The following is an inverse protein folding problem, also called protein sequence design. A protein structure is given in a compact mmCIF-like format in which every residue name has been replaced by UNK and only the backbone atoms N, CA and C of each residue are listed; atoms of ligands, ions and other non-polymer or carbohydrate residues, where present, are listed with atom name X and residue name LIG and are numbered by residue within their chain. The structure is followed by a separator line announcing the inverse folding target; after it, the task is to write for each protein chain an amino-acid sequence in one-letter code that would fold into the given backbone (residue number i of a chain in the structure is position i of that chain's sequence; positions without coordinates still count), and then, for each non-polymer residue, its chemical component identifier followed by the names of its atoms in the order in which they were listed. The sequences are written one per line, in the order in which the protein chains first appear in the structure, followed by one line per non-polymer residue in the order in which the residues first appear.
data_IF_956361832094
#
_entry.id   IF_956361832094
#
_cell.length_a   1.000
_cell.length_b   1.000
_cell.length_c   1.000
_cell.angle_alpha   90.00
_cell.angle_beta   90.00
_cell.angle_gamma   90.00
#
_symmetry.space_group_name_H-M   'P 1'
#
loop_
_entity.id
_entity.type
_entity.pdbx_description
1 polymer ?
#
# COMPACT_ATOMS: atom_id res chain seq x y z
N UNK A 1 26.13 21.73 -11.68
CA UNK A 1 24.79 21.39 -11.32
C UNK A 1 24.09 19.67 -11.17
N UNK A 2 24.90 19.17 -12.92
CA UNK A 2 24.73 18.02 -13.42
C UNK A 2 25.04 16.60 -12.28
N UNK A 3 26.61 16.93 -11.64
CA UNK A 3 26.88 15.89 -10.30
C UNK A 3 26.78 16.30 -9.38
N UNK A 4 25.91 17.18 -8.75
CA UNK A 4 25.53 17.06 -7.63
C UNK A 4 24.37 16.38 -7.56
N UNK A 5 23.44 16.62 -8.45
CA UNK A 5 22.44 15.86 -8.58
C UNK A 5 22.44 14.54 -9.00
N UNK A 6 23.31 14.24 -9.85
CA UNK A 6 23.83 12.90 -9.84
C UNK A 6 24.50 12.24 -8.03
N UNK A 7 25.03 12.98 -7.69
CA UNK A 7 25.28 12.66 -6.27
C UNK A 7 24.46 12.49 -5.17
N UNK A 8 23.21 13.32 -5.51
CA UNK A 8 22.07 13.40 -4.74
C UNK A 8 21.67 11.74 -5.40
N UNK A 9 21.35 11.41 -5.84
CA UNK A 9 20.64 10.47 -6.12
C UNK A 9 21.49 8.94 -6.13
N UNK A 10 22.95 8.69 -5.89
CA UNK A 10 24.11 7.76 -5.68
C UNK A 10 23.36 7.98 -4.07
N UNK A 11 23.67 8.96 -3.20
CA UNK A 11 22.97 9.04 -1.84
C UNK A 11 21.94 8.76 -1.60
N UNK A 12 20.70 8.69 -2.03
CA UNK A 12 19.69 7.46 -2.37
C UNK A 12 19.74 6.39 -2.36
N UNK A 13 20.47 5.86 -3.78
CA UNK A 13 20.47 4.30 -4.30
C UNK A 13 21.53 3.67 -3.13
N UNK A 14 22.34 4.47 -2.64
CA UNK A 14 22.73 3.65 -1.49
C UNK A 14 22.11 3.39 -0.04
N UNK A 15 21.58 4.08 0.76
CA UNK A 15 20.28 3.32 1.29
C UNK A 15 19.60 2.19 0.77
N UNK A 16 18.99 2.43 -0.19
CA UNK A 16 18.22 1.64 -1.07
C UNK A 16 18.82 0.07 -1.17
N UNK A 17 20.10 -0.26 -0.87
CA UNK A 17 21.18 -1.66 -1.18
C UNK A 17 22.05 -1.64 -0.20
N UNK A 18 21.07 -1.19 1.29
CA UNK A 18 21.53 -1.55 2.29
C UNK A 18 20.41 -2.28 3.11
N UNK A 19 20.58 -3.54 3.79
CA UNK A 19 19.56 -4.15 4.37
C UNK A 19 18.98 -3.55 6.12
N UNK A 20 20.33 -3.13 6.28
CA UNK A 20 19.57 -2.11 7.72
C UNK A 20 19.40 -0.83 7.33
N UNK A 21 18.87 -0.05 8.42
CA UNK A 21 19.34 1.48 7.96
C UNK A 21 20.36 2.11 9.05
N UNK A 22 20.94 2.56 8.85
CA UNK A 22 22.16 3.41 9.38
C UNK A 22 21.49 3.91 10.60
N UNK A 23 22.51 3.75 11.94
CA UNK A 23 21.99 4.18 13.52
C UNK A 23 22.20 5.82 13.45
N UNK A 24 21.14 6.06 14.19
CA UNK A 24 20.89 7.70 14.25
C UNK A 24 22.47 8.54 14.75
N UNK A 25 23.15 8.26 15.68
CA UNK A 25 24.90 9.06 15.47
C UNK A 25 25.35 8.94 14.53
N UNK A 26 25.26 7.72 13.66
CA UNK A 26 25.90 7.96 12.07
C UNK A 26 24.80 8.75 11.26
N UNK A 27 23.76 9.25 11.28
CA UNK A 27 22.62 10.13 10.48
C UNK A 27 22.99 11.43 11.00
N UNK A 28 23.15 11.58 12.46
CA UNK A 28 23.22 13.03 13.17
C UNK A 28 24.50 13.42 12.44
N UNK A 29 26.05 12.16 12.70
CA UNK A 29 27.44 13.11 11.99
C UNK A 29 27.23 13.20 10.73
N UNK A 30 26.45 12.64 9.66
CA UNK A 30 26.59 13.07 8.53
C UNK A 30 25.42 14.18 8.01
N UNK A 31 24.81 14.31 8.66
CA UNK A 31 24.35 15.98 8.57
C UNK A 31 25.14 17.14 9.40
N UNK A 32 25.90 16.95 10.39
CA UNK A 32 26.68 17.58 11.03
C UNK A 32 27.84 17.86 9.79
N UNK A 33 28.20 16.63 8.96
CA UNK A 33 29.40 16.80 7.92
C UNK A 33 28.87 17.91 7.44
N UNK A 34 27.40 17.39 6.79
CA UNK A 34 26.67 18.41 5.29
C UNK A 34 26.61 20.06 5.90
N UNK A 35 26.47 19.56 7.48
CA UNK A 35 25.64 21.58 7.40
C UNK A 35 27.28 22.18 7.62
N UNK A 36 28.49 21.77 7.93
CA UNK A 36 30.09 21.76 8.03
C UNK A 36 30.49 22.27 6.89
N UNK A 37 29.92 21.33 6.10
CA UNK A 37 31.12 21.64 4.68
C UNK A 37 29.43 23.03 4.10
N UNK A 38 28.32 23.07 4.39
CA UNK A 38 27.55 24.05 3.51
C UNK A 38 28.50 25.68 4.32
N UNK A 39 28.56 25.88 5.68
CA UNK A 39 29.04 26.62 6.44
C UNK A 39 30.62 27.32 5.71
N UNK A 40 30.94 26.67 5.03
CA UNK A 40 32.56 26.34 4.66
C UNK A 40 32.45 27.67 4.24
N UNK A 41 33.24 28.95 3.84
CA UNK A 41 33.18 29.98 3.73
C UNK A 41 33.79 29.71 2.19
N UNK A 42 35.00 29.36 2.11
CA UNK A 42 35.52 28.99 0.95
C UNK A 42 34.61 27.41 -0.52
N UNK A 43 33.76 27.67 -0.15
CA UNK A 43 33.06 26.60 -0.91
C UNK A 43 32.61 26.83 -2.44
N UNK A 44 32.74 28.55 -2.78
CA UNK A 44 32.77 29.23 -4.24
C UNK A 44 33.87 29.15 -4.68
N UNK A 45 35.25 29.44 -4.01
CA UNK A 45 36.45 30.08 -4.26
C UNK A 45 37.30 29.33 -4.55
N UNK A 46 37.48 27.70 -4.07
CA UNK A 46 38.43 27.12 -4.21
C UNK A 46 38.18 25.64 -5.17
N UNK A 47 39.07 25.37 -5.53
CA UNK A 47 39.20 23.27 -6.24
C UNK A 47 38.44 22.77 -4.91
N UNK A 48 38.29 22.69 -4.08
CA UNK A 48 38.01 22.21 -2.76
C UNK A 48 36.46 21.92 -2.62
N UNK A 49 36.07 23.25 -3.06
CA UNK A 49 34.37 23.66 -2.99
C UNK A 49 33.68 22.73 -4.18
N UNK A 50 35.20 22.75 -5.24
CA UNK A 50 34.05 21.90 -6.21
C UNK A 50 33.60 20.75 -6.21
N UNK A 51 34.16 19.84 -5.19
CA UNK A 51 34.11 18.62 -4.35
C UNK A 51 33.27 18.63 -3.54
N UNK A 52 33.68 19.65 -2.54
CA UNK A 52 32.58 19.46 -1.47
C UNK A 52 31.15 19.69 -1.93
N UNK A 53 30.71 20.07 -3.14
CA UNK A 53 29.58 20.43 -3.40
C UNK A 53 28.87 19.07 -3.41
N UNK A 54 29.23 18.11 -4.44
CA UNK A 54 28.37 16.64 -4.60
C UNK A 54 28.77 15.95 -3.74
N UNK A 55 29.87 16.02 -2.93
CA UNK A 55 29.49 15.42 -1.29
C UNK A 55 29.19 15.45 -0.41
N UNK A 56 28.19 16.78 -0.38
CA UNK A 56 27.09 17.75 0.69
C UNK A 56 26.01 16.54 0.10
N UNK A 57 25.57 17.06 -1.22
CA UNK A 57 24.66 16.64 -1.91
C UNK A 57 24.22 15.16 -1.69
N UNK A 58 25.49 14.26 -1.72
CA UNK A 58 24.95 13.04 -1.61
C UNK A 58 24.73 12.40 -0.22
N UNK A 59 25.53 13.45 0.30
CA UNK A 59 25.32 13.28 2.34
C UNK A 59 23.69 13.74 2.52
N UNK A 60 23.06 14.82 1.58
CA UNK A 60 21.72 15.36 2.19
C UNK A 60 20.92 14.17 1.12
N UNK A 61 21.25 13.55 0.21
CA UNK A 61 20.03 12.53 -0.46
C UNK A 61 20.55 11.20 0.26
N UNK A 62 21.13 10.94 1.00
CA UNK A 62 21.48 9.90 2.34
C UNK A 62 20.68 10.29 3.41
N UNK A 63 20.62 11.24 3.68
CA UNK A 63 20.11 11.81 5.34
C UNK A 63 18.16 11.59 4.85
N UNK A 64 18.25 12.30 3.89
CA UNK A 64 16.60 12.16 3.18
C UNK A 64 16.45 10.95 2.88
N UNK A 65 17.12 9.82 2.62
CA UNK A 65 16.63 8.55 2.21
C UNK A 65 16.56 7.63 3.58
N UNK A 66 17.05 7.60 4.92
CA UNK A 66 16.76 7.57 6.19
C UNK A 66 15.66 7.94 6.31
N UNK A 67 15.66 9.47 6.42
CA UNK A 67 14.57 9.88 7.35
C UNK A 67 13.02 10.04 6.61
N UNK A 68 13.30 9.31 5.04
CA UNK A 68 11.74 8.90 5.02
C UNK A 68 11.68 7.06 5.03
N UNK A 69 12.95 6.56 5.11
CA UNK A 69 12.35 5.40 5.14
C UNK A 69 12.53 5.18 6.90
N UNK A 70 12.67 5.72 7.98
CA UNK A 70 12.48 5.61 9.10
C UNK A 70 11.07 6.23 9.49
N UNK A 71 10.76 6.92 8.89
CA UNK A 71 8.98 7.80 9.00
C UNK A 71 8.30 6.41 8.33
N UNK A 72 8.58 5.89 7.31
CA UNK A 72 7.83 4.47 6.59
C UNK A 72 7.69 3.56 7.29
N UNK A 73 8.67 3.41 7.95
CA UNK A 73 8.67 1.88 8.91
C UNK A 73 8.37 2.37 10.09
N UNK A 74 7.69 3.45 10.50
CA UNK A 74 7.29 3.69 11.70
C UNK A 74 5.82 3.48 12.33
N UNK A 75 4.88 2.91 10.62
CA UNK A 75 4.04 2.42 10.40
C UNK A 75 3.95 1.09 10.23
N UNK A 76 3.30 0.32 11.87
CA UNK A 76 3.82 -1.31 11.27
C UNK A 76 2.49 -1.95 12.58
N UNK A 77 2.12 -2.64 12.40
CA UNK A 77 1.46 -3.70 13.59
C UNK A 77 2.50 -3.98 14.75
N UNK A 78 1.97 -3.53 16.07
CA UNK A 78 2.91 -3.79 17.00
C UNK A 78 2.38 -5.47 17.09
N UNK A 79 3.46 -5.93 17.77
CA UNK A 79 3.64 -7.75 18.25
C UNK A 79 2.33 -7.98 18.83
N UNK A 80 2.13 -7.11 20.32
CA UNK A 80 0.87 -7.22 20.91
C UNK A 80 -0.49 -7.81 20.28
N UNK A 81 -0.35 -6.87 18.98
CA UNK A 81 -1.97 -6.79 18.29
C UNK A 81 -1.95 -7.93 16.95
N UNK A 82 -1.04 -8.41 17.09
CA UNK A 82 -0.98 -9.46 16.36
C UNK A 82 -1.77 -10.69 16.79
N UNK A 83 -2.54 -11.44 16.04
CA UNK A 83 -3.35 -12.34 15.96
C UNK A 83 -4.17 -11.95 17.22
N UNK A 84 -4.78 -10.90 17.69
CA UNK A 84 -5.70 -10.15 18.88
C UNK A 84 -7.37 -9.98 17.39
N UNK A 85 -8.13 -10.05 18.61
CA UNK A 85 -9.55 -9.72 17.99
C UNK A 85 -9.65 -7.95 18.29
N UNK A 86 -9.80 -7.36 17.27
CA UNK A 86 -9.99 -6.67 17.73
C UNK A 86 -11.13 -5.16 16.90
N UNK A 87 -11.96 -4.24 17.91
CA UNK A 87 -12.82 -3.50 17.20
C UNK A 87 -12.13 -2.09 16.40
N UNK A 88 -12.30 -1.90 15.31
CA UNK A 88 -11.68 -1.15 14.27
C UNK A 88 -13.10 -0.15 13.88
N UNK A 89 -13.10 1.09 13.66
CA UNK A 89 -13.57 1.92 12.78
C UNK A 89 -12.82 2.45 11.58
N UNK A 90 -13.31 2.74 10.44
CA UNK A 90 -12.09 3.09 8.81
C UNK A 90 -13.16 2.71 7.98
N UNK A 91 -12.74 3.45 7.10
CA UNK A 91 -13.58 3.83 5.14
C UNK A 91 -12.71 2.34 4.43
N UNK A 92 -14.13 2.05 3.60
CA UNK A 92 -13.10 1.33 2.68
C UNK A 92 -12.55 1.91 1.09
N UNK A 93 -10.83 1.85 1.22
CA UNK A 93 -10.39 2.95 0.45
C UNK A 93 -10.24 2.20 -1.35
N UNK A 94 -10.43 1.15 -1.33
CA UNK A 94 -10.39 1.02 -2.86
C UNK A 94 -11.31 0.18 -3.49
N UNK A 95 -11.53 -0.14 -4.55
CA UNK A 95 -12.42 -1.44 -5.38
C UNK A 95 -12.33 -2.67 -4.55
N UNK A 96 -13.00 -3.16 -3.66
CA UNK A 96 -13.02 -4.39 -3.45
C UNK A 96 -13.51 -5.49 -4.32
N UNK A 97 -12.53 -6.46 -4.32
CA UNK A 97 -11.97 -7.66 -4.93
C UNK A 97 -12.09 -8.80 -4.58
N UNK A 98 -13.65 -9.02 -5.41
CA UNK A 98 -14.28 -10.41 -4.90
C UNK A 98 -13.77 -11.76 -5.56
N UNK A 99 -13.45 -13.12 -4.76
CA UNK A 99 -12.45 -13.99 -4.82
C UNK A 99 -13.94 -15.22 -4.19
N UNK A 100 -13.61 -15.96 -4.60
CA UNK A 100 -14.47 -17.55 -4.71
C UNK A 100 -14.87 -17.34 -3.06
N UNK A 101 -14.25 -17.27 -1.93
CA UNK A 101 -14.95 -17.13 -0.83
C UNK A 101 -14.95 -16.19 -0.19
N UNK A 102 -15.00 -15.27 -0.72
CA UNK A 102 -15.28 -13.58 -0.29
C UNK A 102 -14.94 -12.36 -0.83
N UNK A 103 -14.85 -11.55 0.05
CA UNK A 103 -14.15 -10.36 -0.56
C UNK A 103 -12.92 -9.98 -0.01
N UNK A 104 -11.66 -8.96 -0.55
CA UNK A 104 -11.19 -8.35 0.04
C UNK A 104 -10.55 -7.01 -0.50
N UNK A 105 -10.00 -6.36 0.35
CA UNK A 105 -10.58 -4.57 -0.26
C UNK A 105 -9.57 -4.44 1.45
N UNK A 106 -8.85 -3.21 0.51
CA UNK A 106 -7.67 -2.22 1.25
C UNK A 106 -8.79 -1.23 2.43
N UNK A 107 -8.56 -1.44 3.43
CA UNK A 107 -9.37 -0.46 4.73
C UNK A 107 -8.49 0.87 5.18
N UNK A 108 -9.16 1.94 5.50
CA UNK A 108 -8.35 2.87 5.88
C UNK A 108 -9.35 2.96 7.54
N UNK A 109 -8.01 3.28 8.62
CA UNK A 109 -8.48 2.75 9.73
C UNK A 109 -8.31 4.48 10.17
N UNK A 110 -9.29 4.72 10.87
CA UNK A 110 -9.51 5.92 11.51
C UNK A 110 -9.61 5.77 13.08
N UNK A 111 -10.07 4.44 14.09
CA UNK A 111 -10.47 4.89 15.28
C UNK A 111 -9.42 3.60 15.48
N UNK A 112 -9.76 2.98 17.06
CA UNK A 112 -9.36 1.55 17.33
C UNK A 112 -10.31 1.36 18.78
N UNK A 113 -11.34 0.97 18.63
CA UNK A 113 -11.68 0.41 20.37
C UNK A 113 -11.09 -0.26 21.02
N UNK A 114 -9.90 0.48 21.49
CA UNK A 114 -8.66 -0.65 22.20
C UNK A 114 -7.91 0.28 22.86
N UNK A 115 -8.17 0.59 24.41
CA UNK A 115 -7.22 1.71 24.95
C UNK A 115 -5.68 1.81 24.55
N UNK A 116 -5.05 2.75 24.09
CA UNK A 116 -3.67 2.44 23.58
C UNK A 116 -3.12 1.82 22.80
N UNK A 117 -3.94 1.20 21.31
CA UNK A 117 -4.03 0.48 20.50
C UNK A 117 -3.76 1.19 19.12
N UNK A 118 -2.03 1.50 18.77
CA UNK A 118 -1.99 1.82 17.77
C UNK A 118 -1.84 0.82 16.54
N UNK A 119 -3.06 0.77 15.62
CA UNK A 119 -3.20 0.37 14.49
C UNK A 119 -2.52 1.05 12.84
N UNK A 120 -1.41 0.45 12.17
CA UNK A 120 -1.21 1.18 10.85
C UNK A 120 -2.67 1.59 9.95
N UNK A 121 -2.02 2.52 9.93
CA UNK A 121 -3.12 3.63 8.41
C UNK A 121 -3.92 2.91 7.85
N UNK A 122 -3.29 1.91 7.00
CA UNK A 122 -3.92 1.36 5.57
C UNK A 122 -4.05 -0.17 5.76
N UNK A 123 -4.78 -1.03 5.97
CA UNK A 123 -4.74 -2.45 5.85
C UNK A 123 -5.28 -2.87 4.81
N UNK A 124 -4.82 -4.35 4.89
CA UNK A 124 -5.90 -5.05 3.55
C UNK A 124 -6.60 -6.37 4.24
N UNK A 125 -8.03 -6.44 4.50
CA UNK A 125 -8.77 -7.38 5.18
C UNK A 125 -9.69 -8.04 3.65
N UNK A 126 -9.96 -9.31 4.34
CA UNK A 126 -10.26 -10.68 3.87
C UNK A 126 -11.70 -10.49 4.73
N UNK A 127 -12.75 -10.31 4.26
CA UNK A 127 -14.36 -10.51 4.40
C UNK A 127 -14.86 -12.01 3.85
N UNK A 128 -14.69 -12.92 4.59
CA UNK A 128 -15.15 -14.28 4.19
C UNK A 128 -16.95 -14.25 4.25
N UNK A 129 -17.71 -14.72 3.28
CA UNK A 129 -18.79 -15.30 3.31
C UNK A 129 -18.73 -16.75 3.65
N UNK A 130 -19.76 -17.35 4.55
CA UNK A 130 -19.52 -18.44 4.59
C UNK A 130 -20.27 -19.37 3.95
N UNK A 131 -20.08 -20.55 3.73
CA UNK A 131 -20.12 -21.84 2.99
C UNK A 131 -21.60 -22.39 3.26
N UNK A 132 -21.35 -22.11 5.01
CA UNK A 132 -22.82 -22.88 5.82
C UNK A 132 -24.08 -22.10 5.70
N UNK A 133 -25.02 -22.84 5.63
CA UNK A 133 -26.58 -21.81 5.85
C UNK A 133 -27.18 -21.37 6.49
N UNK A 134 -26.36 -21.19 7.87
CA UNK A 134 -26.42 -21.02 9.10
C UNK A 134 -25.49 -19.36 9.71
N UNK A 135 -24.59 -19.48 8.33
CA UNK A 135 -23.81 -18.10 8.08
C UNK A 135 -24.32 -17.43 7.40
N UNK A 136 -25.15 -17.32 6.28
CA UNK A 136 -25.77 -15.73 5.59
C UNK A 136 -25.60 -14.79 5.98
N UNK A 137 -24.86 -14.02 6.08
CA UNK A 137 -25.08 -12.48 6.62
C UNK A 137 -25.46 -12.66 4.49
N UNK A 138 -26.43 -11.42 4.72
CA UNK A 138 -26.99 -11.13 3.29
C UNK A 138 -25.52 -10.55 2.21
N UNK A 139 -25.61 -10.65 1.41
CA UNK A 139 -23.75 -10.43 0.61
C UNK A 139 -23.82 -9.13 0.62
N UNK A 140 -23.76 -8.14 1.71
CA UNK A 140 -23.84 -6.60 1.41
C UNK A 140 -22.38 -6.68 0.65
N UNK A 141 -22.35 -6.15 -0.79
CA UNK A 141 -21.35 -5.98 -1.71
C UNK A 141 -20.50 -4.47 -1.23
N UNK A 142 -19.17 -4.59 -0.15
CA UNK A 142 -19.08 -3.43 0.02
C UNK A 142 -18.47 -2.78 -1.16
N UNK A 143 -18.39 -0.99 -0.92
CA UNK A 143 -18.28 0.11 -1.85
C UNK A 143 -17.54 0.98 -1.61
N UNK A 144 -16.30 1.49 -2.08
CA UNK A 144 -15.21 2.43 -1.69
C UNK A 144 -15.80 3.64 -1.21
N UNK A 145 -15.44 4.27 -0.01
CA UNK A 145 -15.97 5.05 0.64
C UNK A 145 -16.97 4.65 1.62
N UNK A 146 -17.50 3.63 2.02
CA UNK A 146 -18.55 3.13 3.31
C UNK A 146 -17.37 3.19 4.25
N UNK A 147 -18.59 3.73 5.83
CA UNK A 147 -17.26 3.27 6.50
C UNK A 147 -18.03 2.77 7.09
N UNK A 148 -17.07 2.10 8.12
CA UNK A 148 -17.44 0.42 8.68
C UNK A 148 -17.19 0.55 10.14
N UNK A 149 -17.51 -0.46 10.59
CA UNK A 149 -17.00 -1.32 12.08
C UNK A 149 -16.79 -2.32 12.14
N UNK A 150 -15.85 -2.77 12.12
CA UNK A 150 -15.50 -4.53 11.74
C UNK A 150 -14.45 -4.64 13.21
N UNK A 151 -15.43 -6.03 13.66
CA UNK A 151 -14.08 -7.01 14.91
C UNK A 151 -12.97 -7.83 13.54
N UNK A 152 -11.89 -7.47 13.71
CA UNK A 152 -10.62 -7.93 12.85
C UNK A 152 -10.31 -8.96 13.63
N UNK A 153 -9.31 -10.05 13.26
CA UNK A 153 -8.02 -10.26 13.33
C UNK A 153 -6.94 -9.91 12.32
N UNK A 154 -5.62 -9.10 12.95
CA UNK A 154 -4.87 -8.77 12.09
C UNK A 154 -3.42 -9.50 12.46
N UNK A 155 -2.57 -9.81 11.42
CA UNK A 155 -1.34 -10.14 11.01
C UNK A 155 -0.44 -9.12 10.51
N UNK A 156 1.20 -9.30 10.91
CA UNK A 156 2.45 -8.27 9.94
C UNK A 156 2.16 -9.08 8.63
N UNK A 157 2.44 -8.09 7.66
CA UNK A 157 2.18 -8.31 6.33
C UNK A 157 3.69 -9.61 6.54
N UNK A 158 3.94 -10.49 6.22
CA UNK A 158 4.76 -11.77 5.62
C UNK A 158 4.87 -12.12 4.25
N UNK A 159 5.92 -11.74 3.68
CA UNK A 159 6.07 -12.32 2.19
C UNK A 159 6.81 -14.02 2.84
N UNK A 160 6.26 -15.23 1.38
CA UNK A 160 6.89 -16.25 1.30
C UNK A 160 8.37 -15.78 0.81
N UNK A 161 9.50 -15.87 1.27
CA UNK A 161 10.76 -15.62 0.96
C UNK A 161 11.51 -16.64 -0.32
N UNK A 162 10.76 -16.29 -1.10
CA UNK A 162 11.01 -17.43 -3.29
C UNK A 162 12.01 -16.26 -3.37
N UNK A 163 13.00 -17.01 -3.49
CA UNK A 163 14.11 -15.92 -4.58
C UNK A 163 13.79 -15.58 -6.18
N UNK A 164 12.62 -16.61 -6.54
CA UNK A 164 11.94 -16.00 -7.76
C UNK A 164 10.81 -15.61 -7.86
N UNK A 165 10.06 -15.49 -6.81
CA UNK A 165 8.44 -15.67 -6.36
C UNK A 165 8.25 -13.74 -6.59
N UNK A 166 7.03 -13.48 -6.95
CA UNK A 166 6.53 -12.31 -6.09
C UNK A 166 7.06 -12.28 -4.59
N UNK A 167 7.68 -10.86 -4.28
CA UNK A 167 7.64 -10.14 -3.38
C UNK A 167 6.19 -9.66 -2.60
N UNK A 168 5.11 -10.30 -2.13
CA UNK A 168 4.29 -9.73 -1.33
C UNK A 168 4.28 -8.59 -0.74
N UNK A 169 5.37 -9.29 0.81
CA UNK A 169 5.92 -8.36 1.51
C UNK A 169 6.26 -6.74 0.67
N UNK A 170 7.19 -6.82 -0.08
CA UNK A 170 7.33 -5.09 -0.49
C UNK A 170 6.17 -4.91 -1.53
N UNK A 171 5.54 -5.87 -2.25
CA UNK A 171 4.06 -5.30 -2.76
C UNK A 171 3.10 -4.32 -1.71
N UNK A 172 3.03 -5.45 -0.83
CA UNK A 172 2.59 -4.42 0.47
C UNK A 172 2.58 -3.21 1.07
N UNK A 173 3.92 -3.58 1.43
CA UNK A 173 4.99 -2.17 1.64
C UNK A 173 4.88 -1.00 0.67
N UNK A 174 4.96 -1.09 -0.70
CA UNK A 174 5.21 -0.12 -1.68
C UNK A 174 3.31 0.52 -1.74
N UNK A 175 2.50 0.11 -1.49
CA UNK A 175 1.19 0.23 -1.16
C UNK A 175 0.78 0.90 -0.21
N UNK A 176 1.38 1.18 0.86
CA UNK A 176 1.23 1.36 2.21
C UNK A 176 0.32 0.32 3.06
N UNK A 177 0.12 -1.01 2.54
CA UNK A 177 -0.64 -1.82 3.30
C UNK A 177 0.24 -2.38 4.39
N UNK A 178 -0.14 -2.04 5.70
CA UNK A 178 1.12 -2.23 7.16
C UNK A 178 0.34 -3.23 7.67
N UNK A 179 -0.61 -3.99 7.37
CA UNK A 179 -0.89 -5.22 8.35
C UNK A 179 -2.36 -5.65 6.98
N UNK A 180 -1.83 -7.11 7.51
CA UNK A 180 -3.41 -8.29 6.59
C UNK A 180 -4.26 -8.77 7.52
N UNK A 181 -5.09 -9.15 7.23
CA UNK A 181 -6.30 -9.90 8.33
C UNK A 181 -7.56 -10.28 7.71
N UNK A 182 -8.60 -10.37 8.42
CA UNK A 182 -9.69 -10.88 7.90
C UNK A 182 -10.88 -10.44 8.99
N UNK A 183 -11.83 -10.26 8.82
CA UNK A 183 -13.29 -9.84 9.67
C UNK A 183 -13.64 -10.81 10.09
N UNK A 184 -13.64 -11.19 11.35
CA UNK A 184 -14.05 -12.17 12.46
C UNK A 184 -15.27 -12.60 12.01
N UNK A 185 -16.16 -13.70 11.46
CA UNK A 185 -17.28 -14.38 11.21
C UNK A 185 -17.73 -14.11 12.60
N UNK A 186 -19.19 -13.80 12.33
CA UNK A 186 -20.30 -13.78 13.34
C UNK A 186 -19.61 -12.30 14.49
N UNK A 187 -18.70 -11.48 14.48
CA UNK A 187 -18.54 -10.34 15.27
C UNK A 187 -18.95 -9.16 14.90
N UNK A 188 -18.97 -8.20 15.00
CA UNK A 188 -19.98 -6.72 14.80
C UNK A 188 -19.24 -6.82 13.35
N UNK A 189 -20.10 -5.98 12.43
CA UNK A 189 -20.00 -5.88 10.75
C UNK A 189 -21.13 -4.99 11.23
N UNK A 190 -20.91 -3.62 11.24
CA UNK A 190 -21.66 -2.70 11.11
C UNK A 190 -21.57 -1.11 9.81
N UNK A 191 -22.09 -1.19 8.99
CA UNK A 191 -22.05 -0.28 8.08
C UNK A 191 -22.36 1.25 8.91
N UNK A 192 -21.84 2.56 9.29
CA UNK A 192 -22.27 2.94 9.95
C UNK A 192 -22.79 4.09 8.92
N UNK A 193 -21.87 4.49 8.22
CA UNK A 193 -21.94 5.28 7.13
C UNK A 193 -21.61 5.06 5.46
N UNK A 194 -22.82 5.99 4.69
CA UNK A 194 -23.04 5.21 3.17
C UNK A 194 -21.65 5.60 2.11
N UNK A 195 -20.88 6.53 2.72
CA UNK A 195 -20.19 7.22 1.94
C UNK A 195 -19.41 8.71 2.68
N UNK A 196 -17.99 8.51 3.23
CA UNK A 196 -17.72 9.42 3.14
C UNK A 196 -16.93 10.41 2.40
N UNK A 197 -17.23 11.84 2.15
CA UNK A 197 -16.62 12.36 1.03
C UNK A 197 -14.98 12.90 1.05
N UNK A 198 -14.13 12.27 0.55
CA UNK A 198 -12.80 12.25 0.06
C UNK A 198 -12.59 12.34 -1.16
N UNK A 199 -11.51 13.16 -2.00
CA UNK A 199 -11.60 13.21 -3.61
C UNK A 199 -10.65 11.85 -3.55
N UNK A 200 -10.23 10.62 -2.90
CA UNK A 200 -10.27 9.82 -3.03
C UNK A 200 -11.24 9.04 -3.03
N UNK A 201 -11.92 8.83 -2.55
CA UNK A 201 -12.87 8.07 -2.57
C UNK A 201 -14.06 7.84 -2.97
N UNK A 202 -13.97 9.40 -3.83
CA UNK A 202 -15.25 9.48 -4.65
C UNK A 202 -14.96 9.28 -6.28
N UNK A 203 -13.10 9.36 -6.25
CA UNK A 203 -12.40 8.81 -7.68
C UNK A 203 -12.88 6.88 -7.78
N UNK A 204 -12.67 6.01 -6.66
CA UNK A 204 -13.36 4.97 -6.67
C UNK A 204 -14.77 4.64 -6.26
N UNK A 205 -15.26 5.85 -5.84
CA UNK A 205 -16.84 5.58 -6.35
C UNK A 205 -17.36 5.76 -7.60
N UNK A 206 -16.29 6.49 -8.22
CA UNK A 206 -16.74 6.63 -9.81
C UNK A 206 -16.55 5.31 -10.58
N UNK A 207 -15.22 4.27 -9.99
CA UNK A 207 -14.66 3.51 -10.64
C UNK A 207 -15.91 2.25 -10.78
N UNK A 208 -16.62 2.52 -8.68
CA UNK A 208 -17.43 1.35 -8.92
C UNK A 208 -18.77 1.68 -9.60
N UNK A 209 -18.58 2.98 -10.01
CA UNK A 209 -20.44 2.70 -11.14
C UNK A 209 -20.20 2.40 -12.17
N UNK A 210 -19.11 3.04 -12.92
CA UNK A 210 -18.50 2.61 -14.23
C UNK A 210 -18.27 0.60 -14.04
N UNK A 211 -17.47 -0.03 -13.14
CA UNK A 211 -17.37 -1.00 -13.72
C UNK A 211 -19.16 -1.69 -13.47
N UNK A 212 -19.97 -1.48 -12.42
CA UNK A 212 -21.41 -2.16 -12.12
C UNK A 212 -21.65 -1.63 -13.63
N UNK A 213 -21.75 -0.29 -14.42
CA UNK A 213 -22.68 -0.41 -15.85
C UNK A 213 -21.95 -1.58 -16.47
N UNK A 214 -21.04 -1.67 -16.39
CA UNK A 214 -20.41 -2.55 -17.37
C UNK A 214 -21.09 -3.97 -17.15
N UNK A 215 -21.24 -4.41 -16.00
CA UNK A 215 -21.81 -5.57 -15.52
C UNK A 215 -22.94 -5.74 -15.82
N UNK A 216 -23.54 -4.58 -15.38
CA UNK A 216 -25.44 -4.40 -16.12
C UNK A 216 -25.65 -4.69 -17.27
N UNK A 217 -24.74 -3.85 -18.43
CA UNK A 217 -25.10 -3.88 -19.83
C UNK A 217 -24.38 -5.19 -20.45
N UNK A 218 -22.96 -6.18 -20.05
CA UNK A 218 -22.49 -7.12 -20.06
C UNK A 218 -22.77 -8.76 -19.36
N UNK A 219 -24.13 -8.75 -18.77
CA UNK A 219 -23.83 -9.89 -17.91
C UNK A 219 -22.89 -10.86 -18.26
N UNK A 220 -23.38 -11.50 -19.45
CA UNK A 220 -22.76 -12.76 -19.60
C UNK A 220 -21.54 -12.24 -21.20
N UNK A 221 -20.94 -11.34 -20.93
CA UNK A 221 -20.21 -11.03 -21.80
C UNK A 221 -18.62 -11.35 -21.64
N UNK A 222 -17.70 -12.40 -22.28
CA UNK A 222 -16.65 -12.94 -21.76
C UNK A 222 -15.18 -11.89 -21.47
N UNK A 223 -15.31 -10.76 -22.72
CA UNK A 223 -14.54 -9.97 -22.12
C UNK A 223 -15.00 -8.75 -21.28
N UNK A 224 -16.48 -8.79 -20.20
CA UNK A 224 -16.36 -7.30 -19.73
C UNK A 224 -15.69 -7.22 -18.41
N UNK A 225 -14.71 -8.12 -18.05
CA UNK A 225 -14.06 -7.93 -16.92
C UNK A 225 -12.44 -7.26 -17.88
N UNK A 226 -12.12 -7.66 -19.13
CA UNK A 226 -11.40 -6.98 -19.82
C UNK A 226 -11.70 -5.34 -20.19
N UNK A 227 -12.62 -5.48 -20.57
CA UNK A 227 -13.31 -4.39 -20.69
C UNK A 227 -13.31 -2.88 -19.52
N UNK A 228 -13.75 -3.46 -18.18
CA UNK A 228 -13.84 -2.84 -16.74
C UNK A 228 -11.92 -2.80 -16.50
N UNK A 229 -11.19 -3.96 -16.90
CA UNK A 229 -9.85 -3.43 -17.08
C UNK A 229 -8.97 -2.54 -17.42
N UNK A 230 -9.64 -2.14 -19.22
CA UNK A 230 -9.61 -1.09 -19.80
C UNK A 230 -9.87 0.25 -19.58
N UNK A 231 -10.99 0.23 -19.19
CA UNK A 231 -11.50 1.53 -18.90
C UNK A 231 -11.15 1.81 -17.74
N UNK A 232 -11.00 1.21 -16.55
CA UNK A 232 -10.73 1.81 -15.23
C UNK A 232 -9.62 1.46 -14.11
N UNK A 233 -8.71 0.19 -14.94
CA UNK A 233 -7.57 -0.27 -14.34
C UNK A 233 -8.33 -1.30 -13.37
N UNK A 234 -9.44 -2.04 -13.40
CA UNK A 234 -9.90 -3.17 -12.60
C UNK A 234 -9.51 -4.70 -13.56
N UNK A 235 -8.05 -4.63 -13.36
CA UNK A 235 -7.52 -5.49 -13.61
C UNK A 235 -7.83 -6.95 -13.15
N UNK A 236 -8.63 -6.81 -11.95
CA UNK A 236 -8.70 -8.11 -11.10
C UNK A 236 -10.09 -8.76 -11.62
N UNK A 237 -10.64 -7.65 -12.46
CA UNK A 237 -11.93 -8.04 -13.42
C UNK A 237 -11.96 -9.10 -14.19
N UNK A 238 -10.35 -9.16 -14.60
CA UNK A 238 -10.18 -10.54 -15.53
C UNK A 238 -10.38 -11.89 -15.47
N UNK A 239 -10.94 -12.83 -15.46
CA UNK A 239 -10.77 -14.48 -15.27
C UNK A 239 -9.81 -14.77 -15.17
N UNK A 240 -9.40 -15.64 -14.42
CA UNK A 240 -8.03 -16.56 -14.15
C UNK A 240 -7.52 -17.06 -15.62
N UNK A 241 -8.57 -17.77 -15.66
CA UNK A 241 -8.70 -18.60 -17.21
C UNK A 241 -8.21 -17.53 -18.21
N UNK A 242 -8.78 -16.78 -18.52
CA UNK A 242 -8.08 -15.48 -19.61
C UNK A 242 -7.09 -15.04 -19.10
N UNK A 243 -6.01 -14.63 -18.03
CA UNK A 243 -4.88 -14.43 -17.58
C UNK A 243 -4.12 -15.04 -17.73
N UNK A 244 -4.30 -16.79 -17.93
CA UNK A 244 -3.97 -17.68 -18.74
C UNK A 244 -3.55 -17.88 -20.15
N UNK A 245 -4.47 -17.60 -20.55
CA UNK A 245 -4.87 -17.19 -22.25
C UNK A 245 -3.43 -16.73 -22.31
N UNK A 246 -3.70 -15.02 -22.01
CA UNK A 246 -2.63 -13.86 -22.21
C UNK A 246 -0.90 -14.40 -21.99
N UNK A 247 -1.05 -14.98 -20.86
CA UNK A 247 0.12 -15.17 -20.53
C UNK A 247 0.40 -16.63 -21.80
N UNK A 248 0.29 -17.78 -22.04
CA UNK A 248 0.17 -18.71 -23.66
C UNK A 248 0.75 -18.01 -24.39
N UNK A 249 -0.14 -16.78 -24.61
CA UNK A 249 0.06 -16.20 -26.06
C UNK A 249 1.00 -14.91 -26.54
N UNK A 250 1.52 -14.70 -25.07
CA UNK A 250 2.58 -13.49 -25.21
C UNK A 250 2.15 -11.96 -24.85
N UNK A 251 0.55 -11.72 -24.70
CA UNK A 251 0.10 -10.79 -24.49
C UNK A 251 -0.48 -10.37 -23.37
N UNK A 252 0.13 -10.06 -22.59
CA UNK A 252 -0.04 -9.93 -21.07
C UNK A 252 0.30 -8.78 -20.82
N UNK A 253 1.57 -8.20 -21.93
CA UNK A 253 1.84 -6.58 -22.11
C UNK A 253 0.55 -5.67 -22.66
N UNK A 254 -0.20 -6.08 -23.35
CA UNK A 254 -1.20 -5.27 -23.70
C UNK A 254 -2.29 -5.29 -22.53
N UNK A 255 -2.21 -5.44 -21.49
CA UNK A 255 -3.25 -5.81 -20.55
C UNK A 255 -2.83 -4.68 -19.10
N UNK A 256 -1.40 -4.19 -20.00
CA UNK A 256 -0.67 -2.96 -18.27
C UNK A 256 -0.99 -2.02 -18.77
N UNK A 257 -2.27 -1.21 -18.25
CA UNK A 257 -2.68 0.16 -17.75
C UNK A 257 -2.28 0.84 -17.18
#
# INVERSE_FOLDING_TARGET
MRISIIAFALGVGFIQMQETLPEWPLVAGLLAMAFSLLLWPGRHRNVLGRVASPLLCALLGLAWAVLLAEYRLQDYLPAEWEGRDVQIVGVVAVLPHAFERGERFEFDVESVDAPGARLPQRIMLSWYHGVLEDEWREKLALRPGERWRFTVRLKRPHGNANPHGFDYEAWLFERGLRATGYVRPRAVAERLDDFILRPDYVIERWRERIRRSFFEVLPDAPYGGILAALAIGDEQAIPSDQWRLFRQTGVTHLMSI
#
